data_IF_577156372476
#
_entry.id   IF_577156372476
#
_cell.length_a   1.000
_cell.length_b   1.000
_cell.length_c   1.000
_cell.angle_alpha   90.00
_cell.angle_beta   90.00
_cell.angle_gamma   90.00
#
_symmetry.space_group_name_H-M   'P 1'
#
loop_
_entity.id
_entity.type
_entity.pdbx_description
1 polymer ?
#
# COMPACT_ATOMS: atom_id res chain seq x y z
N UNK A 1 -14.23 8.02 -29.61
CA UNK A 1 -14.30 8.34 -27.86
C UNK A 1 -13.29 7.34 -27.37
N UNK A 2 -12.88 8.80 -26.24
CA UNK A 2 -11.85 8.64 -25.58
C UNK A 2 -12.23 7.28 -24.58
N UNK A 3 -11.70 6.11 -24.61
CA UNK A 3 -11.62 5.24 -23.20
C UNK A 3 -12.08 5.47 -21.75
N UNK A 4 -13.12 5.04 -21.51
CA UNK A 4 -13.22 6.14 -19.71
C UNK A 4 -12.02 5.46 -19.07
N UNK A 5 -11.16 6.70 -17.86
CA UNK A 5 -10.53 6.06 -17.05
C UNK A 5 -11.07 5.28 -15.72
N UNK A 6 -10.07 4.06 -16.07
CA UNK A 6 -10.10 3.10 -15.00
C UNK A 6 -8.90 2.53 -14.49
N UNK A 7 -8.44 2.48 -12.89
CA UNK A 7 -7.05 2.00 -12.51
C UNK A 7 -7.92 1.22 -11.39
N UNK A 8 -6.77 0.10 -11.17
CA UNK A 8 -7.01 -0.55 -10.05
C UNK A 8 -6.09 -0.22 -8.72
N UNK A 9 -6.52 -0.25 -7.56
CA UNK A 9 -5.13 -1.45 -6.86
C UNK A 9 -5.34 -2.27 -6.53
N UNK A 10 -4.08 -3.44 -6.05
CA UNK A 10 -4.78 -4.63 -6.71
C UNK A 10 -3.43 -5.68 -5.57
N UNK A 11 -3.73 -5.36 -4.17
CA UNK A 11 -3.06 -6.00 -3.00
C UNK A 11 -3.12 -7.44 -3.09
N UNK A 12 -2.23 -7.90 -2.13
CA UNK A 12 -2.01 -9.28 -1.85
C UNK A 12 -2.48 -9.51 -0.19
N UNK A 13 -3.47 -10.29 -0.15
CA UNK A 13 -3.96 -10.06 1.58
C UNK A 13 -2.88 -10.73 2.32
N UNK A 14 -1.62 -10.36 2.38
CA UNK A 14 -0.12 -10.54 3.17
C UNK A 14 0.19 -10.08 4.78
N UNK A 15 -0.93 -8.82 5.08
CA UNK A 15 -0.71 -8.17 6.46
C UNK A 15 -0.91 -6.60 6.20
N UNK A 16 -0.40 -5.91 6.97
CA UNK A 16 -0.55 -5.04 7.13
C UNK A 16 -0.42 -3.68 6.07
N UNK A 17 -1.33 -2.51 5.53
CA UNK A 17 -1.21 -2.02 4.58
C UNK A 17 0.55 -0.54 4.92
N UNK A 18 1.38 -0.82 4.31
CA UNK A 18 2.65 0.03 4.23
C UNK A 18 1.99 1.32 3.19
N UNK A 19 2.62 2.30 4.18
CA UNK A 19 3.03 3.68 3.37
C UNK A 19 3.03 3.67 2.09
N UNK A 20 3.99 2.68 1.42
CA UNK A 20 4.12 3.18 -0.04
C UNK A 20 2.76 2.33 -1.01
N UNK A 21 1.89 1.29 -0.36
CA UNK A 21 0.80 1.17 -0.70
C UNK A 21 0.06 2.01 -0.37
N UNK A 22 -0.51 2.39 0.17
CA UNK A 22 -1.41 3.62 0.57
C UNK A 22 -1.34 4.70 -0.32
N UNK A 23 0.38 5.23 -0.11
CA UNK A 23 0.48 6.05 -1.56
C UNK A 23 -0.12 5.39 -2.92
N UNK A 24 -0.10 4.30 -3.33
CA UNK A 24 -0.23 3.70 -4.35
C UNK A 24 -1.52 4.16 -4.37
N UNK A 25 -2.50 3.72 -3.84
CA UNK A 25 -3.73 3.87 -3.36
C UNK A 25 -4.45 5.38 -3.72
N UNK A 26 -4.00 6.16 -3.32
CA UNK A 26 -3.81 8.00 -3.30
C UNK A 26 -4.13 8.12 -4.66
N UNK A 27 -2.74 8.02 -5.42
CA UNK A 27 -2.43 8.45 -7.01
C UNK A 27 -3.29 7.75 -7.58
N UNK A 28 -3.95 6.22 -7.38
CA UNK A 28 -4.87 6.01 -8.67
C UNK A 28 -6.09 6.51 -8.20
N UNK A 29 -6.65 6.56 -6.84
CA UNK A 29 -8.11 7.50 -6.19
C UNK A 29 -7.62 9.33 -7.15
N UNK A 30 -6.83 9.50 -7.11
CA UNK A 30 -7.03 11.13 -7.42
C UNK A 30 -6.99 10.87 -9.18
N UNK A 31 -6.29 10.19 -9.59
CA UNK A 31 -5.82 9.69 -11.22
C UNK A 31 -7.10 9.66 -11.63
N UNK A 32 -8.13 8.40 -10.95
CA UNK A 32 -9.68 8.07 -11.14
C UNK A 32 -10.56 9.60 -11.10
N UNK A 33 -10.46 10.10 -9.65
CA UNK A 33 -11.37 11.23 -9.84
C UNK A 33 -11.10 12.18 -10.26
N UNK A 34 -10.02 12.57 -10.92
CA UNK A 34 -9.72 14.08 -12.04
C UNK A 34 -10.32 13.91 -13.03
N UNK A 35 -10.26 12.73 -13.52
CA UNK A 35 -11.12 12.35 -15.17
C UNK A 35 -11.93 11.58 -14.94
N UNK A 36 -12.89 11.70 -13.50
CA UNK A 36 -14.62 10.96 -13.35
C UNK A 36 -14.05 9.65 -14.02
N UNK A 37 -13.25 9.13 -13.60
CA UNK A 37 -12.99 7.65 -13.81
C UNK A 37 -13.63 6.57 -12.97
N UNK A 38 -12.92 5.63 -13.00
CA UNK A 38 -13.62 4.45 -11.79
C UNK A 38 -12.35 3.71 -11.48
N UNK A 39 -11.97 3.77 -9.67
CA UNK A 39 -11.18 3.44 -9.01
C UNK A 39 -11.31 2.23 -8.40
N UNK A 40 -10.84 0.79 -8.63
CA UNK A 40 -11.20 -0.61 -8.67
C UNK A 40 -9.98 -0.87 -7.58
N UNK A 41 -10.68 -1.70 -6.14
CA UNK A 41 -9.65 -2.48 -5.36
C UNK A 41 -9.78 -3.92 -5.91
N UNK A 42 -9.05 -4.95 -6.01
CA UNK A 42 -8.85 -6.65 -6.60
C UNK A 42 -8.26 -6.79 -5.97
N UNK A 43 -9.05 -7.85 -5.07
CA UNK A 43 -7.90 -8.52 -4.46
C UNK A 43 -6.90 -9.73 -4.79
N UNK A 44 -5.56 -9.50 -4.33
CA UNK A 44 -4.51 -10.74 -5.41
C UNK A 44 -4.41 -11.98 -4.36
N UNK A 45 -5.37 -12.64 -4.06
CA UNK A 45 -5.08 -13.77 -3.36
C UNK A 45 -5.20 -15.01 -3.43
N UNK A 46 -3.59 -14.66 -5.20
CA UNK A 46 -3.75 -16.44 -5.92
C UNK A 46 -2.32 -16.99 -4.81
N UNK A 47 -1.84 -16.53 -4.04
CA UNK A 47 -1.17 -17.56 -3.00
C UNK A 47 -1.50 -17.73 -1.54
N UNK A 48 -2.50 -18.49 -1.58
CA UNK A 48 -2.83 -18.91 -0.70
C UNK A 48 -1.39 -19.65 0.79
N UNK A 49 -0.32 -19.32 0.37
CA UNK A 49 0.54 -19.72 1.20
C UNK A 49 0.99 -18.25 2.68
N UNK A 50 0.69 -17.15 1.66
CA UNK A 50 0.81 -16.29 2.15
C UNK A 50 -0.27 -15.36 2.68
N UNK A 51 -0.71 -15.84 2.62
CA UNK A 51 -2.81 -15.13 2.89
C UNK A 51 -3.04 -14.83 4.44
N UNK A 52 -3.05 -14.05 5.03
CA UNK A 52 -3.36 -13.28 6.26
C UNK A 52 -4.71 -13.59 6.30
N UNK A 53 -5.49 -13.64 7.15
CA UNK A 53 -6.62 -13.82 7.61
C UNK A 53 -7.08 -12.33 8.59
N UNK A 54 -8.05 -11.56 7.69
CA UNK A 54 -8.10 -10.28 8.21
C UNK A 54 -7.47 -9.31 7.34
N UNK A 55 -6.63 -9.33 6.53
CA UNK A 55 -5.63 -8.23 6.02
C UNK A 55 -6.32 -7.51 4.92
N UNK A 56 -7.46 -8.42 4.39
CA UNK A 56 -8.32 -8.14 2.93
C UNK A 56 -9.39 -6.94 4.18
N UNK A 57 -9.96 -7.39 5.38
CA UNK A 57 -10.65 -6.41 6.25
C UNK A 57 -9.83 -5.06 6.34
N UNK A 58 -8.68 -5.54 7.11
CA UNK A 58 -7.86 -4.31 7.56
C UNK A 58 -7.58 -3.03 6.34
N UNK A 59 -7.50 -3.58 4.62
CA UNK A 59 -7.31 -3.07 3.90
C UNK A 59 -8.56 -1.99 3.67
N UNK A 60 -9.82 -2.40 3.42
CA UNK A 60 -10.81 -1.67 3.82
C UNK A 60 -11.09 -0.86 4.61
N UNK A 61 -10.71 -1.47 5.79
CA UNK A 61 -10.66 -0.38 7.46
C UNK A 61 -9.90 0.83 7.04
N UNK A 62 -9.28 0.39 6.45
CA UNK A 62 -7.52 1.83 6.25
C UNK A 62 -8.01 2.10 5.05
N UNK A 63 -8.38 2.11 4.05
CA UNK A 63 -8.97 3.05 3.41
C UNK A 63 -10.39 3.66 3.53
N UNK A 64 -11.71 3.49 4.25
CA UNK A 64 -11.93 4.37 4.71
C UNK A 64 -11.99 5.17 6.18
N UNK A 65 -10.97 5.06 6.70
CA UNK A 65 -9.53 5.88 7.39
C UNK A 65 -9.67 6.90 6.67
N UNK A 66 -9.00 6.44 5.65
CA UNK A 66 -8.16 7.61 4.70
C UNK A 66 -9.21 8.38 3.77
N UNK A 67 -10.53 8.10 3.73
CA UNK A 67 -11.38 8.71 2.55
C UNK A 67 -11.76 7.86 1.18
N UNK A 68 -10.65 7.46 0.64
CA UNK A 68 -10.11 6.17 -0.32
C UNK A 68 -11.68 5.34 -0.78
N UNK A 69 -12.62 5.29 -0.65
CA UNK A 69 -13.29 4.18 -1.22
C UNK A 69 -13.65 4.05 -2.42
N UNK A 70 -13.48 2.62 -3.03
CA UNK A 70 -13.51 2.37 -3.80
C UNK A 70 -14.52 2.44 -4.81
N UNK A 71 -14.54 2.56 -6.14
CA UNK A 71 -15.88 2.69 -6.86
C UNK A 71 -16.56 0.99 -7.02
N UNK A 72 -15.34 0.13 -7.21
CA UNK A 72 -15.65 -1.46 -7.62
C UNK A 72 -14.44 -1.97 -6.49
N UNK A 73 -15.24 -2.80 -5.81
CA UNK A 73 -14.51 -3.66 -4.62
C UNK A 73 -15.27 -5.07 -4.31
N UNK A 74 -14.92 -5.84 -3.68
CA UNK A 74 -15.13 -7.17 -3.18
C UNK A 74 -16.65 -6.87 -2.21
N UNK A 75 -16.91 -5.57 -1.88
CA UNK A 75 -17.02 -4.79 -0.19
C UNK A 75 -18.56 -4.21 -0.99
N UNK A 76 -18.19 -3.60 -2.53
CA UNK A 76 -19.37 -2.54 -3.18
C UNK A 76 -19.82 -3.75 -4.17
N UNK A 77 -18.99 -4.39 -5.20
CA UNK A 77 -19.77 -5.08 -5.77
C UNK A 77 -19.04 -4.37 -7.43
N UNK A 78 -19.63 -4.88 -8.27
CA UNK A 78 -19.08 -4.15 -9.82
C UNK A 78 -19.44 -4.75 -10.35
N UNK A 79 -19.22 -4.36 -12.35
CA UNK A 79 -19.86 -5.15 -13.28
C UNK A 79 -18.88 -6.28 -13.56
N UNK A 80 -17.66 -6.00 -13.26
CA UNK A 80 -16.41 -6.90 -13.44
C UNK A 80 -16.11 -7.99 -12.40
N UNK A 81 -17.15 -8.45 -11.38
CA UNK A 81 -16.63 -9.09 -9.94
C UNK A 81 -16.49 -10.64 -10.86
N UNK A 82 -16.22 -11.39 -9.94
CA UNK A 82 -15.92 -11.50 -8.78
C UNK A 82 -14.23 -10.49 -8.71
N UNK A 83 -14.11 -9.69 -7.65
CA UNK A 83 -12.64 -9.00 -7.24
C UNK A 83 -12.06 -9.47 -6.25
N UNK A 84 -12.32 -11.43 -6.16
CA UNK A 84 -11.02 -11.77 -5.61
C UNK A 84 -10.51 -12.70 -7.07
N UNK A 85 -9.06 -12.96 -6.61
CA UNK A 85 -8.44 -13.98 -8.01
C UNK A 85 -8.78 -15.04 -7.61
N UNK A 86 -8.87 -15.76 -6.50
CA UNK A 86 -9.17 -17.13 -6.19
C UNK A 86 -10.63 -17.39 -6.44
N UNK A 87 -11.38 -16.63 -6.34
CA UNK A 87 -12.81 -16.75 -7.10
C UNK A 87 -12.77 -16.93 -8.88
N UNK A 88 -11.56 -16.68 -9.10
CA UNK A 88 -11.81 -16.35 -10.69
C UNK A 88 -11.13 -17.57 -11.79
N UNK A 89 -10.71 -18.72 -10.62
CA UNK A 89 -9.54 -19.37 -11.03
C UNK A 89 -9.93 -20.09 -12.51
N UNK A 90 -11.54 -20.28 -12.98
CA UNK A 90 -11.32 -21.23 -14.20
C UNK A 90 -11.25 -20.18 -15.30
N UNK A 91 -11.17 -19.23 -15.00
CA UNK A 91 -10.85 -17.56 -15.92
C UNK A 91 -9.44 -18.33 -16.64
N UNK A 92 -8.60 -18.07 -15.88
CA UNK A 92 -7.22 -18.11 -15.87
C UNK A 92 -6.75 -19.34 -17.03
N UNK A 93 -7.25 -20.41 -16.74
CA UNK A 93 -6.79 -21.79 -16.96
C UNK A 93 -6.98 -21.89 -18.94
N UNK A 94 -8.26 -21.20 -18.97
CA UNK A 94 -8.29 -21.18 -20.80
C UNK A 94 -7.40 -19.98 -21.08
N UNK A 95 -7.04 -19.32 -20.39
CA UNK A 95 -5.94 -18.30 -21.21
C UNK A 95 -4.31 -19.02 -21.31
N UNK A 96 -4.37 -19.35 -20.14
CA UNK A 96 -2.68 -20.28 -20.25
C UNK A 96 -2.82 -21.53 -21.13
N UNK A 97 -3.91 -22.23 -21.17
CA UNK A 97 -4.23 -23.37 -22.67
C UNK A 97 -4.32 -22.81 -23.91
N UNK A 98 -4.77 -21.43 -24.55
CA UNK A 98 -4.82 -21.11 -25.31
C UNK A 98 -3.22 -20.46 -25.58
N UNK A 99 -2.21 -20.00 -24.51
CA UNK A 99 -1.00 -19.56 -25.04
C UNK A 99 -0.19 -21.19 -25.42
N UNK A 100 -0.18 -22.15 -24.68
CA UNK A 100 0.13 -23.38 -25.15
C UNK A 100 -0.27 -23.87 -26.59
N UNK A 101 -1.65 -23.91 -26.90
CA UNK A 101 -1.92 -23.84 -28.45
C UNK A 101 -1.03 -23.25 -29.04
N UNK A 102 -0.80 -21.51 -28.73
CA UNK A 102 -0.13 -21.03 -30.03
C UNK A 102 1.27 -21.48 -29.67
N UNK A 103 1.75 -22.39 -29.19
CA UNK A 103 3.61 -22.62 -28.72
C UNK A 103 4.03 -21.43 -28.24
N UNK A 104 3.50 -20.55 -27.22
CA UNK A 104 3.63 -19.99 -26.32
C UNK A 104 4.01 -19.39 -25.09
N UNK A 105 3.45 -20.51 -24.68
CA UNK A 105 3.76 -21.27 -23.36
C UNK A 105 3.93 -22.70 -23.44
N UNK A 106 4.29 -23.64 -22.52
CA UNK A 106 4.62 -24.78 -22.44
C UNK A 106 4.09 -25.50 -20.97
N UNK A 107 3.96 -26.91 -21.00
CA UNK A 107 3.92 -27.54 -19.89
C UNK A 107 5.24 -28.30 -19.04
N UNK A 108 5.85 -27.70 -18.00
CA UNK A 108 7.05 -28.36 -17.04
C UNK A 108 6.42 -29.12 -16.12
N UNK A 109 7.12 -30.39 -15.30
CA UNK A 109 6.80 -31.49 -15.12
C UNK A 109 8.60 -31.38 -14.37
N UNK A 110 9.04 -30.89 -13.71
CA UNK A 110 10.02 -30.60 -12.91
C UNK A 110 9.60 -30.84 -11.83
N UNK A 111 10.26 -31.74 -10.49
CA UNK A 111 9.45 -31.61 -9.12
C UNK A 111 10.71 -30.73 -8.60
N UNK A 112 10.10 -29.95 -7.54
CA UNK A 112 10.96 -29.43 -6.64
C UNK A 112 12.43 -29.74 -6.31
N UNK A 113 12.49 -31.35 -5.78
CA UNK A 113 14.25 -31.54 -5.92
C UNK A 113 15.26 -31.51 -7.00
N UNK A 114 14.25 -31.74 -8.53
CA UNK A 114 15.01 -31.26 -9.65
C UNK A 114 15.11 -30.56 -9.94
N UNK A 115 14.12 -29.33 -9.62
CA UNK A 115 14.51 -27.67 -9.76
C UNK A 115 15.75 -27.42 -8.91
N UNK A 116 15.73 -27.78 -7.29
CA UNK A 116 16.88 -27.58 -6.96
C UNK A 116 18.40 -28.36 -7.34
N UNK A 117 18.40 -29.56 -7.75
CA UNK A 117 19.57 -29.91 -8.47
C UNK A 117 20.11 -28.83 -9.39
N UNK A 118 18.74 -28.48 -10.18
CA UNK A 118 19.08 -27.61 -11.41
C UNK A 118 19.83 -26.45 -10.51
N UNK A 119 19.55 -25.96 -10.02
CA UNK A 119 19.81 -24.42 -9.18
C UNK A 119 21.61 -24.84 -8.56
N UNK A 120 21.78 -26.44 -8.05
CA UNK A 120 23.27 -26.55 -7.63
C UNK A 120 24.04 -26.75 -9.35
N UNK A 121 23.61 -27.33 -10.32
CA UNK A 121 24.18 -27.77 -11.31
C UNK A 121 24.61 -26.68 -12.17
N UNK A 122 23.70 -25.54 -12.34
CA UNK A 122 24.43 -24.48 -13.20
C UNK A 122 24.62 -23.45 -13.04
N UNK A 123 24.97 -23.38 -11.35
CA UNK A 123 25.83 -22.44 -10.78
C UNK A 123 27.04 -21.71 -11.32
N UNK A 124 27.22 -20.66 -11.44
CA UNK A 124 28.70 -20.44 -12.23
C UNK A 124 29.13 -19.06 -11.09
N UNK A 125 30.56 -18.92 -11.06
CA UNK A 125 30.69 -17.51 -10.52
C UNK A 125 30.40 -16.42 -11.00
N UNK A 126 29.70 -15.93 -11.93
CA UNK A 126 28.95 -15.15 -13.03
C UNK A 126 27.77 -15.35 -12.95
N UNK A 127 27.36 -17.08 -12.12
CA UNK A 127 25.78 -16.63 -12.36
C UNK A 127 25.29 -17.64 -11.15
N UNK A 128 25.64 -17.40 -9.73
CA UNK A 128 25.65 -17.75 -8.54
C UNK A 128 23.99 -18.93 -8.78
N UNK A 129 22.68 -18.16 -9.24
CA UNK A 129 21.93 -17.99 -8.79
C UNK A 129 20.79 -18.68 -10.75
N UNK A 130 21.19 -19.29 -11.11
CA UNK A 130 20.72 -20.22 -12.53
C UNK A 130 19.16 -20.02 -12.45
N UNK A 131 18.51 -19.16 -13.01
CA UNK A 131 16.78 -19.61 -13.55
C UNK A 131 16.67 -20.54 -14.56
N UNK A 132 15.05 -20.82 -14.61
CA UNK A 132 14.37 -21.74 -15.45
C UNK A 132 14.71 -21.01 -16.48
N UNK A 133 15.22 -20.78 -18.09
CA UNK A 133 15.24 -19.72 -18.97
C UNK A 133 15.89 -20.82 -19.89
N UNK A 134 15.71 -19.87 -21.05
CA UNK A 134 15.74 -20.80 -22.40
C UNK A 134 17.15 -21.58 -22.33
N UNK A 135 18.22 -21.00 -21.75
CA UNK A 135 19.46 -21.62 -21.48
C UNK A 135 19.74 -23.30 -21.09
N UNK A 136 18.66 -23.56 -20.10
CA UNK A 136 18.18 -24.68 -19.52
C UNK A 136 17.18 -25.52 -19.86
N UNK A 137 16.22 -24.64 -20.14
CA UNK A 137 14.83 -25.52 -20.80
C UNK A 137 15.07 -26.64 -21.16
N UNK A 138 16.07 -27.26 -21.97
CA UNK A 138 15.92 -28.14 -23.70
C UNK A 138 16.43 -29.14 -22.16
N UNK A 139 17.06 -29.05 -21.39
CA UNK A 139 17.36 -30.15 -20.41
C UNK A 139 16.90 -30.27 -19.47
N UNK A 140 15.76 -29.93 -18.91
CA UNK A 140 14.85 -29.90 -18.27
C UNK A 140 13.43 -30.90 -18.56
N UNK A 141 12.78 -30.86 -17.50
CA UNK A 141 11.73 -32.32 -17.94
C UNK A 141 10.41 -31.64 -18.24
N UNK A 142 10.40 -30.84 -19.64
CA UNK A 142 9.19 -30.06 -19.63
C UNK A 142 8.69 -30.05 -21.58
N UNK A 143 7.33 -29.90 -22.00
CA UNK A 143 6.70 -30.53 -23.24
C UNK A 143 7.69 -30.01 -24.75
N UNK A 144 8.20 -28.90 -24.65
CA UNK A 144 9.66 -28.88 -25.45
C UNK A 144 10.77 -29.57 -25.53
N UNK A 145 11.47 -30.75 -24.43
CA UNK A 145 12.08 -31.62 -24.60
C UNK A 145 11.73 -32.73 -24.45
N UNK A 146 10.97 -33.19 -24.17
CA UNK A 146 10.13 -34.26 -23.95
C UNK A 146 9.51 -34.77 -25.63
N UNK A 147 8.61 -34.15 -26.05
CA UNK A 147 8.11 -34.19 -27.40
C UNK A 147 6.67 -34.79 -27.25
N UNK A 148 6.04 -35.09 -28.06
CA UNK A 148 4.60 -34.96 -27.69
C UNK A 148 4.30 -36.39 -27.50
N UNK A 149 4.40 -37.27 -27.51
CA UNK A 149 3.88 -38.59 -26.89
C UNK A 149 4.54 -38.79 -25.43
N UNK A 150 5.42 -38.24 -24.83
CA UNK A 150 5.80 -38.41 -23.72
C UNK A 150 4.99 -37.28 -22.18
N UNK A 151 5.07 -36.23 -23.63
CA UNK A 151 4.39 -34.98 -22.78
C UNK A 151 2.74 -35.75 -22.24
N UNK A 152 1.90 -36.55 -23.45
CA UNK A 152 0.95 -36.79 -23.36
C UNK A 152 0.80 -37.64 -22.64
N UNK A 153 1.65 -38.61 -22.34
CA UNK A 153 1.31 -39.67 -21.47
C UNK A 153 1.55 -39.33 -20.17
N UNK A 154 2.49 -37.95 -20.00
CA UNK A 154 2.69 -37.46 -18.49
C UNK A 154 1.39 -36.61 -18.13
N UNK A 155 0.94 -36.44 -18.85
CA UNK A 155 -0.57 -35.32 -18.90
C UNK A 155 -1.82 -36.59 -18.59
N UNK A 156 -1.70 -37.61 -19.25
CA UNK A 156 -2.55 -38.90 -19.12
C UNK A 156 -2.69 -39.06 -17.54
N UNK A 157 -1.34 -39.41 -17.09
CA UNK A 157 -1.07 -40.54 -16.39
C UNK A 157 -1.24 -39.08 -14.86
N UNK A 158 -1.65 -38.15 -15.09
CA UNK A 158 -2.10 -37.18 -14.26
C UNK A 158 -0.93 -36.11 -13.59
N UNK A 159 0.06 -36.44 -13.95
CA UNK A 159 1.52 -36.09 -13.47
C UNK A 159 1.36 -34.16 -13.30
N UNK A 160 1.90 -33.82 -11.75
CA UNK A 160 1.35 -32.61 -11.77
C UNK A 160 2.28 -31.57 -12.82
N UNK A 161 2.01 -30.98 -12.79
CA UNK A 161 2.67 -30.01 -13.63
C UNK A 161 2.52 -28.27 -13.62
N UNK A 162 3.58 -27.33 -14.22
CA UNK A 162 3.39 -25.88 -14.46
C UNK A 162 2.84 -25.74 -15.61
N UNK A 163 2.59 -24.52 -15.81
CA UNK A 163 2.49 -23.64 -17.39
C UNK A 163 3.46 -22.76 -17.02
N UNK A 164 4.72 -22.55 -17.91
CA UNK A 164 5.63 -21.50 -18.43
C UNK A 164 5.08 -20.65 -19.63
N UNK A 165 5.45 -19.44 -19.29
CA UNK A 165 5.84 -18.94 -20.67
C UNK A 165 7.25 -19.32 -21.25
N UNK A 166 6.79 -19.46 -22.86
CA UNK A 166 8.03 -19.29 -23.74
C UNK A 166 9.10 -18.17 -24.08
N UNK A 167 9.54 -17.50 -23.16
CA UNK A 167 10.68 -16.46 -23.81
C UNK A 167 11.46 -16.30 -24.96
N UNK A 168 10.81 -15.74 -25.62
CA UNK A 168 11.42 -15.50 -27.36
C UNK A 168 13.18 -14.96 -26.87
N UNK A 169 13.81 -16.05 -27.83
CA UNK A 169 15.34 -15.47 -27.42
C UNK A 169 15.98 -14.39 -27.98
N UNK A 170 15.62 -13.74 -28.88
CA UNK A 170 16.16 -12.09 -29.95
C UNK A 170 15.36 -10.96 -29.79
N UNK A 171 14.60 -10.73 -28.70
CA UNK A 171 13.87 -9.52 -28.89
C UNK A 171 14.07 -8.27 -27.69
N UNK A 172 14.38 -7.29 -28.31
CA UNK A 172 14.00 -6.16 -27.41
C UNK A 172 12.83 -5.57 -26.79
N UNK A 173 12.62 -5.98 -26.10
CA UNK A 173 10.94 -5.10 -25.34
C UNK A 173 10.97 -3.92 -24.81
N UNK A 174 9.88 -3.04 -25.56
CA UNK A 174 10.24 -1.24 -25.24
C UNK A 174 9.13 -1.12 -25.07
N UNK A 175 8.53 -0.51 -23.74
CA UNK A 175 7.52 0.45 -23.42
C UNK A 175 7.61 1.80 -23.01
N UNK A 176 6.63 2.42 -22.95
CA UNK A 176 7.11 4.09 -22.45
C UNK A 176 6.43 4.21 -21.00
N UNK A 177 6.61 3.88 -19.85
CA UNK A 177 5.97 4.50 -18.73
C UNK A 177 5.77 5.19 -18.78
N UNK A 178 4.39 5.95 -17.73
CA UNK A 178 4.24 7.25 -17.62
C UNK A 178 5.25 8.59 -16.60
N UNK A 179 5.93 7.84 -15.89
CA UNK A 179 6.50 7.82 -14.83
C UNK A 179 8.16 8.03 -15.27
N UNK A 180 8.46 6.82 -15.62
CA UNK A 180 9.91 6.03 -16.18
C UNK A 180 10.33 6.83 -17.49
N UNK A 181 9.39 7.31 -18.61
CA UNK A 181 9.80 7.60 -19.47
C UNK A 181 9.79 5.62 -20.45
N UNK A 182 10.70 6.06 -21.58
CA UNK A 182 11.42 4.96 -21.79
C UNK A 182 12.21 3.85 -21.63
N UNK A 183 11.87 2.43 -21.46
CA UNK A 183 12.36 1.74 -20.92
C UNK A 183 12.69 0.36 -21.83
N UNK A 184 13.53 -0.25 -21.65
CA UNK A 184 13.87 -1.54 -22.76
C UNK A 184 14.56 -2.41 -21.83
N UNK A 185 13.73 -3.51 -22.08
CA UNK A 185 14.50 -4.78 -21.55
C UNK A 185 15.21 -6.07 -22.60
N UNK A 186 16.25 -6.78 -22.66
CA UNK A 186 16.51 -7.88 -23.48
C UNK A 186 15.74 -8.88 -22.79
N UNK A 187 14.98 -9.78 -23.73
CA UNK A 187 14.39 -11.40 -23.00
C UNK A 187 15.32 -12.31 -23.19
N UNK A 188 16.69 -12.20 -23.55
CA UNK A 188 17.49 -13.20 -23.18
C UNK A 188 18.06 -13.18 -21.43
N UNK A 189 17.33 -12.26 -20.65
CA UNK A 189 17.81 -11.60 -19.24
C UNK A 189 16.76 -12.13 -18.34
N UNK A 190 15.49 -12.90 -19.24
CA UNK A 190 14.41 -12.83 -18.66
C UNK A 190 14.07 -14.19 -18.49
N UNK A 191 13.40 -14.89 -16.99
CA UNK A 191 13.39 -16.42 -17.57
C UNK A 191 11.80 -16.78 -17.74
N UNK A 192 11.71 -18.25 -18.05
CA UNK A 192 10.48 -18.91 -18.55
C UNK A 192 9.63 -19.07 -17.02
N UNK A 193 8.84 -17.74 -17.07
CA UNK A 193 8.49 -17.42 -15.29
C UNK A 193 6.97 -18.59 -15.30
N UNK A 194 6.69 -18.99 -14.27
CA UNK A 194 5.62 -19.70 -14.29
C UNK A 194 4.02 -18.82 -14.34
N UNK A 195 3.14 -19.47 -15.18
CA UNK A 195 1.98 -18.90 -15.50
C UNK A 195 0.83 -19.38 -14.53
N UNK A 196 0.48 -20.92 -14.73
CA UNK A 196 0.09 -21.32 -13.92
C UNK A 196 0.98 -22.54 -13.04
N UNK A 197 0.00 -22.67 -11.73
CA UNK A 197 0.93 -24.00 -10.97
C UNK A 197 0.00 -25.03 -10.75
N UNK A 198 0.65 -26.00 -10.49
CA UNK A 198 0.46 -27.23 -10.33
C UNK A 198 -1.35 -27.91 -9.56
N UNK A 199 -1.44 -26.43 -8.53
CA UNK A 199 -2.91 -26.43 -8.13
C UNK A 199 -3.91 -26.21 -8.89
N UNK A 200 -3.49 -25.65 -10.31
CA UNK A 200 -4.27 -24.59 -10.89
C UNK A 200 -4.70 -23.32 -11.03
N UNK A 201 -4.14 -22.90 -9.50
CA UNK A 201 -4.23 -21.43 -9.37
C UNK A 201 -3.43 -20.19 -10.44
N UNK A 202 -3.36 -19.42 -10.94
CA UNK A 202 -2.56 -18.27 -11.77
C UNK A 202 -1.07 -17.97 -10.65
N UNK A 203 -0.32 -17.71 -11.34
CA UNK A 203 0.95 -16.83 -10.76
C UNK A 203 0.05 -15.42 -10.49
N UNK A 204 0.51 -14.41 -10.07
CA UNK A 204 0.67 -12.85 -10.43
C UNK A 204 0.67 -12.73 -11.78
N UNK A 205 1.62 -12.98 -12.25
CA UNK A 205 2.07 -12.63 -13.88
C UNK A 205 0.67 -12.99 -15.22
N UNK A 206 -0.02 -14.36 -15.14
CA UNK A 206 -1.09 -14.54 -15.88
C UNK A 206 -2.33 -13.61 -15.03
N UNK A 207 -2.85 -13.88 -13.65
CA UNK A 207 -3.48 -13.28 -13.31
C UNK A 207 -3.64 -11.57 -13.29
N UNK A 208 -2.96 -11.09 -13.57
CA UNK A 208 -2.88 -9.30 -13.26
C UNK A 208 -3.36 -9.17 -14.89
N UNK A 209 -3.01 -9.39 -16.13
CA UNK A 209 -2.96 -9.39 -17.07
C UNK A 209 -4.09 -9.68 -17.79
N UNK A 210 -4.44 -10.69 -17.28
CA UNK A 210 -5.96 -11.40 -17.50
C UNK A 210 -7.03 -10.53 -17.13
N UNK A 211 -6.73 -9.83 -16.01
CA UNK A 211 -7.92 -9.13 -14.84
C UNK A 211 -7.58 -7.99 -15.13
N UNK A 212 -6.30 -7.28 -15.65
CA UNK A 212 -6.33 -5.78 -16.12
C UNK A 212 -7.29 -5.79 -17.80
N UNK A 213 -7.03 -6.73 -18.51
CA UNK A 213 -8.24 -7.07 -19.05
C UNK A 213 -9.85 -6.56 -19.26
N UNK A 214 -10.33 -7.95 -18.53
CA UNK A 214 -11.46 -8.16 -18.28
C UNK A 214 -11.97 -6.99 -17.58
N UNK A 215 -11.29 -6.37 -16.61
CA UNK A 215 -11.30 -5.43 -15.95
C UNK A 215 -11.53 -3.81 -16.84
N UNK A 216 -11.01 -3.84 -18.12
CA UNK A 216 -10.93 -2.66 -18.32
C UNK A 216 -10.11 -1.62 -18.11
N UNK A 217 -9.00 -1.93 -17.27
CA UNK A 217 -7.95 -1.16 -17.34
C UNK A 217 -7.48 0.08 -18.15
N UNK A 218 -7.04 0.87 -17.62
CA UNK A 218 -6.86 2.07 -18.85
C UNK A 218 -5.58 2.57 -18.38
N UNK A 219 -5.33 2.56 -16.96
CA UNK A 219 -3.93 3.38 -16.44
C UNK A 219 -3.58 1.70 -14.98
N UNK A 220 -2.71 1.24 -15.03
CA UNK A 220 -2.15 0.82 -14.05
C UNK A 220 -0.97 1.25 -13.06
N UNK A 221 -1.33 1.94 -12.01
CA UNK A 221 0.07 2.25 -11.48
C UNK A 221 0.06 0.94 -10.34
N UNK A 222 1.59 1.10 -10.23
CA UNK A 222 2.44 -0.03 -9.06
C UNK A 222 3.70 0.18 -8.86
N UNK A 223 4.25 -0.39 -7.79
CA UNK A 223 5.43 0.20 -7.73
C UNK A 223 6.28 -0.37 -8.15
N UNK A 224 7.60 0.57 -8.42
CA UNK A 224 8.96 -0.02 -9.34
C UNK A 224 9.65 -1.68 -9.41
N UNK A 225 8.96 -2.40 -8.06
CA UNK A 225 9.49 -3.43 -7.91
C UNK A 225 8.65 -4.22 -9.11
N UNK A 226 8.23 -3.70 -9.51
CA UNK A 226 6.78 -4.64 -10.79
C UNK A 226 7.79 -4.53 -12.22
N UNK A 227 9.21 -3.26 -11.85
CA UNK A 227 9.67 -3.18 -13.24
C UNK A 227 10.31 -4.36 -14.04
N UNK A 228 11.05 -4.88 -13.58
CA UNK A 228 11.72 -6.59 -13.71
C UNK A 228 10.81 -7.26 -14.38
N UNK A 229 9.42 -7.31 -14.14
CA UNK A 229 8.55 -8.40 -14.76
C UNK A 229 7.54 -7.41 -15.92
N UNK A 230 8.00 -6.47 -16.13
CA UNK A 230 7.11 -5.81 -17.37
C UNK A 230 7.95 -6.61 -18.94
N UNK A 231 8.90 -7.19 -18.89
CA UNK A 231 8.96 -8.19 -20.29
C UNK A 231 7.94 -8.75 -20.31
N UNK A 232 7.50 -9.89 -19.16
CA UNK A 232 6.91 -11.15 -19.45
C UNK A 232 5.26 -10.43 -19.38
N UNK A 233 5.06 -9.52 -18.45
CA UNK A 233 3.73 -8.77 -18.69
C UNK A 233 3.53 -8.13 -20.16
N UNK A 234 4.40 -7.77 -21.06
CA UNK A 234 4.23 -6.83 -22.16
C UNK A 234 4.14 -8.20 -23.19
N UNK A 235 5.05 -9.38 -23.14
CA UNK A 235 4.69 -10.52 -23.84
C UNK A 235 3.25 -11.12 -23.52
N UNK A 236 2.80 -11.28 -22.54
CA UNK A 236 1.26 -11.39 -22.21
C UNK A 236 0.12 -11.22 -22.77
N UNK A 237 0.70 -9.75 -22.52
CA UNK A 237 -0.67 -8.66 -23.45
C UNK A 237 -0.45 -9.28 -25.20
N UNK A 238 0.71 -9.18 -25.50
CA UNK A 238 0.92 -9.20 -26.73
C UNK A 238 0.22 -10.51 -27.41
N UNK A 239 0.89 -11.62 -26.59
CA UNK A 239 -0.32 -12.55 -26.94
C UNK A 239 -1.45 -12.99 -26.57
N UNK A 240 -1.94 -12.57 -25.71
CA UNK A 240 -3.57 -12.79 -25.41
C UNK A 240 -4.53 -11.63 -26.49
N UNK A 241 -3.77 -10.45 -25.80
CA UNK A 241 -4.95 -9.45 -26.10
C UNK A 241 -4.73 -8.50 -27.03
N UNK A 242 -3.32 -8.16 -27.65
CA UNK A 242 -2.55 -6.88 -28.27
C UNK A 242 -2.39 -6.07 -27.58
N UNK A 243 -1.08 -5.63 -27.93
CA UNK A 243 -0.45 -4.09 -27.02
C UNK A 243 -1.38 -2.88 -27.02
N UNK A 244 -2.15 -3.22 -28.16
CA UNK A 244 -3.28 -1.64 -28.45
C UNK A 244 -4.31 -1.64 -26.96
N UNK A 245 -3.84 -2.95 -26.64
CA UNK A 245 -5.12 -3.00 -25.81
C UNK A 245 -4.90 -2.94 -23.99
N UNK A 246 -3.33 -3.04 -23.87
CA UNK A 246 -2.79 -2.80 -22.54
C UNK A 246 -2.71 -1.25 -21.99
N UNK A 247 -2.41 -1.15 -20.83
CA UNK A 247 -2.78 -0.09 -20.12
C UNK A 247 -1.47 0.44 -19.98
N UNK A 248 -1.81 2.01 -19.98
CA UNK A 248 -0.68 2.50 -19.63
C UNK A 248 0.02 2.50 -18.37
N UNK A 249 1.01 2.13 -18.39
CA UNK A 249 1.94 1.81 -16.76
C UNK A 249 2.38 3.12 -16.32
N UNK A 250 2.45 3.15 -15.27
CA UNK A 250 3.12 4.28 -14.34
C UNK A 250 3.84 3.38 -12.87
N UNK A 251 5.21 3.29 -13.11
CA UNK A 251 5.80 2.50 -11.78
C UNK A 251 6.22 3.90 -10.84
N UNK A 252 5.48 3.86 -9.93
CA UNK A 252 5.65 4.83 -8.61
C UNK A 252 7.66 4.29 -7.90
N UNK A 253 8.09 5.34 -7.61
CA UNK A 253 9.05 5.42 -7.56
C UNK A 253 9.18 4.66 -5.81
N UNK A 254 10.34 4.03 -5.34
CA UNK A 254 10.02 3.73 -3.69
C UNK A 254 10.01 4.48 -2.88
N UNK A 255 9.43 4.44 -1.71
CA UNK A 255 9.26 5.64 -0.41
C UNK A 255 10.91 5.23 -0.34
N UNK A 256 11.94 6.37 0.70
CA UNK A 256 13.05 5.96 1.12
C UNK A 256 13.30 6.12 2.56
N UNK A 257 13.89 5.08 3.23
CA UNK A 257 14.18 5.26 4.35
C UNK A 257 15.42 6.03 4.42
N UNK A 258 16.03 5.75 5.96
CA UNK A 258 17.69 6.13 6.07
C UNK A 258 18.23 5.56 5.53
N UNK A 259 18.04 4.20 5.21
CA UNK A 259 19.14 2.90 4.08
C UNK A 259 18.57 2.38 2.87
N UNK A 260 17.88 3.32 2.48
CA UNK A 260 17.21 2.76 0.93
C UNK A 260 15.96 2.72 1.64
N UNK A 261 15.47 1.43 0.52
CA UNK A 261 13.76 1.18 0.44
C UNK A 261 13.56 1.56 2.60
N UNK A 262 12.19 2.39 2.37
CA UNK A 262 11.35 2.02 3.79
C UNK A 262 11.18 1.07 4.11
N UNK A 263 11.47 0.34 5.71
CA UNK A 263 11.17 -0.58 6.00
C UNK A 263 10.46 -1.09 7.40
N UNK A 264 9.79 -2.05 7.66
CA UNK A 264 9.47 -1.97 9.32
C UNK A 264 10.50 -1.92 10.20
N UNK A 265 11.77 -2.28 9.88
CA UNK A 265 12.89 -1.85 10.80
C UNK A 265 13.36 -0.99 10.99
N UNK A 266 13.34 0.39 9.90
CA UNK A 266 13.24 1.79 10.18
C UNK A 266 12.32 2.08 10.99
N UNK A 267 10.98 2.05 11.10
CA UNK A 267 10.13 2.46 11.89
C UNK A 267 10.30 1.78 13.43
N UNK A 268 10.80 1.01 13.65
CA UNK A 268 10.88 0.22 14.90
C UNK A 268 12.47 0.73 15.42
N UNK A 269 13.03 1.45 14.59
CA UNK A 269 14.64 1.10 14.94
C UNK A 269 14.15 3.01 15.35
N UNK A 270 13.84 3.47 14.69
CA UNK A 270 13.68 5.20 15.08
C UNK A 270 12.44 5.84 15.32
N UNK A 271 11.50 4.53 15.80
CA UNK A 271 10.41 5.26 16.50
C UNK A 271 8.84 5.86 15.98
N UNK A 272 8.70 5.34 14.16
CA UNK A 272 7.56 6.22 13.92
C UNK A 272 6.86 4.69 13.18
N UNK A 273 5.47 5.04 13.31
CA UNK A 273 4.52 3.88 12.39
C UNK A 273 5.02 3.65 10.62
N UNK A 274 4.99 2.66 10.31
CA UNK A 274 4.76 2.47 9.00
C UNK A 274 3.27 1.52 8.25
N UNK A 275 2.38 2.01 8.87
CA UNK A 275 0.67 1.42 8.42
C UNK A 275 0.60 2.52 8.91
N UNK A 276 -1.29 2.82 8.29
CA UNK A 276 -1.97 3.39 8.17
C UNK A 276 -2.74 3.08 9.81
N UNK A 277 -2.75 2.06 10.08
CA UNK A 277 -3.33 1.75 11.53
C UNK A 277 -3.02 0.72 11.76
N UNK A 278 -3.02 0.05 13.16
CA UNK A 278 -2.58 -0.52 14.12
C UNK A 278 -3.17 -2.00 13.52
N UNK A 279 -1.83 -2.84 12.88
CA UNK A 279 -1.84 -4.02 12.17
C UNK A 279 -1.08 -4.90 13.75
N UNK A 280 -2.13 -6.07 14.08
CA UNK A 280 -2.15 -7.09 14.94
C UNK A 280 -1.30 -7.98 14.12
N UNK A 281 -0.54 -8.97 14.36
CA UNK A 281 -0.18 -9.99 13.26
C UNK A 281 -1.11 -11.81 13.44
N UNK A 282 -1.92 -12.06 13.11
CA UNK A 282 -2.59 -13.53 13.95
C UNK A 282 -1.90 -14.46 14.27
N UNK A 283 -0.25 -14.62 13.64
CA UNK A 283 0.57 -15.37 14.10
C UNK A 283 0.98 -15.07 14.70
N UNK A 284 1.77 -14.24 14.66
CA UNK A 284 2.93 -13.81 16.13
C UNK A 284 2.37 -13.07 17.05
N UNK A 285 0.99 -12.50 17.48
CA UNK A 285 0.46 -11.38 18.07
C UNK A 285 1.17 -10.20 18.43
N UNK A 286 2.01 -9.98 17.58
CA UNK A 286 2.80 -9.12 17.71
C UNK A 286 1.96 -7.46 17.11
N UNK A 287 1.55 -6.83 17.84
CA UNK A 287 1.21 -5.29 17.10
C UNK A 287 1.92 -4.42 16.68
N UNK A 288 1.93 -3.64 15.62
CA UNK A 288 2.32 -2.61 15.47
C UNK A 288 1.78 -1.23 15.28
N UNK A 289 1.95 -0.37 15.75
CA UNK A 289 1.56 0.89 16.06
C UNK A 289 0.88 1.83 15.13
N UNK A 290 0.02 1.98 14.18
CA UNK A 290 -0.04 2.34 12.72
C UNK A 290 -0.37 4.35 13.02
N UNK A 291 -0.72 5.14 12.04
CA UNK A 291 -0.68 6.47 12.23
C UNK A 291 -1.76 7.05 13.10
N UNK A 292 -2.74 5.91 12.68
CA UNK A 292 -4.43 6.83 13.58
C UNK A 292 -4.07 6.69 14.94
N UNK A 293 -3.61 5.22 14.91
CA UNK A 293 -3.72 5.18 16.72
C UNK A 293 -2.58 6.39 17.45
N UNK A 294 -1.44 6.09 16.68
CA UNK A 294 -0.47 7.52 17.13
C UNK A 294 -0.89 8.90 16.96
N UNK A 295 -2.42 9.00 17.15
CA UNK A 295 -3.11 10.47 16.52
C UNK A 295 -2.59 10.74 15.60
N UNK A 296 -2.34 10.72 14.31
CA UNK A 296 -2.38 11.10 13.13
C UNK A 296 -3.72 11.37 12.82
N UNK A 297 -4.26 12.37 12.24
CA UNK A 297 -5.78 13.01 11.07
C UNK A 297 -5.78 12.14 9.82
N UNK A 298 -6.14 11.37 9.21
CA UNK A 298 -6.20 11.30 7.97
C UNK A 298 -6.16 11.86 7.01
N UNK A 299 -6.70 13.59 7.00
CA UNK A 299 -6.21 14.40 6.18
C UNK A 299 -5.12 14.49 6.22
N UNK A 300 -4.40 14.82 7.45
CA UNK A 300 -2.86 15.18 7.35
C UNK A 300 -2.12 14.24 6.61
N UNK A 301 -2.45 12.69 7.13
CA UNK A 301 -1.55 11.58 6.73
C UNK A 301 -2.08 11.30 5.04
N UNK A 302 -3.18 11.65 4.35
CA UNK A 302 -3.12 11.91 3.00
C UNK A 302 -2.36 12.89 2.42
N UNK A 303 -2.34 14.07 3.16
CA UNK A 303 -1.41 15.34 2.42
C UNK A 303 -0.31 14.84 2.28
N UNK A 304 0.14 14.74 3.80
CA UNK A 304 1.56 13.99 3.60
C UNK A 304 2.40 12.86 2.16
N UNK A 305 1.01 11.81 2.43
CA UNK A 305 1.39 10.83 1.15
C UNK A 305 1.55 11.44 -0.14
N UNK A 306 0.70 12.14 0.00
CA UNK A 306 0.62 13.04 -1.57
C UNK A 306 1.68 13.56 -2.03
N UNK A 307 2.93 14.45 -1.15
CA UNK A 307 3.70 15.18 -1.63
C UNK A 307 5.44 14.04 -1.74
N UNK A 308 5.06 13.36 -0.84
CA UNK A 308 5.85 11.95 -1.57
C UNK A 308 6.24 11.35 -2.40
N UNK A 309 6.56 12.81 -3.33
CA UNK A 309 7.73 12.40 -4.62
C UNK A 309 6.28 13.04 -5.85
N UNK A 310 5.44 14.32 -5.31
CA UNK A 310 4.91 15.13 -6.56
C UNK A 310 4.60 16.17 -5.72
N UNK A 311 4.16 17.36 -6.51
CA UNK A 311 3.94 18.83 -6.19
C UNK A 311 3.30 19.08 -7.49
N UNK A 312 2.00 20.32 -6.75
CA UNK A 312 1.55 20.82 -7.91
C UNK A 312 1.79 22.06 -8.89
N UNK A 313 3.37 22.27 -8.19
CA UNK A 313 4.71 23.06 -9.20
C UNK A 313 4.05 24.79 -8.51
N UNK A 314 3.68 24.64 -7.34
CA UNK A 314 3.42 25.22 -6.33
C UNK A 314 4.21 25.07 -5.04
N UNK A 315 4.15 26.40 -3.93
CA UNK A 315 5.24 26.47 -2.77
C UNK A 315 3.87 25.92 -2.02
N UNK A 316 2.99 25.43 -2.42
CA UNK A 316 1.52 24.86 -1.14
C UNK A 316 2.37 23.51 -0.70
N UNK A 317 1.89 23.66 0.65
CA UNK A 317 2.29 22.08 1.18
C UNK A 317 1.15 21.47 1.84
N UNK A 318 0.14 22.22 2.12
CA UNK A 318 -1.23 22.13 2.54
C UNK A 318 -2.42 22.02 1.70
N UNK A 319 -2.72 20.76 1.56
CA UNK A 319 -4.04 20.33 0.65
C UNK A 319 -5.19 19.64 1.09
N UNK A 320 -6.42 19.69 1.20
CA UNK A 320 -7.62 18.83 1.05
C UNK A 320 -7.65 17.89 0.00
N UNK A 321 -8.41 16.96 0.26
CA UNK A 321 -8.70 15.70 -0.41
C UNK A 321 -8.89 16.43 -1.82
N UNK A 322 -9.69 17.32 -1.53
CA UNK A 322 -10.56 18.06 -3.15
C UNK A 322 -9.67 18.47 -3.82
N UNK A 323 -8.45 19.61 -2.94
CA UNK A 323 -7.58 20.34 -4.05
C UNK A 323 -6.26 19.33 -4.79
N UNK A 324 -6.28 18.50 -4.31
CA UNK A 324 -5.36 16.95 -4.22
C UNK A 324 -6.18 16.39 -5.62
N UNK A 325 -7.41 16.28 -6.07
CA UNK A 325 -8.03 15.50 -7.02
C UNK A 325 -7.54 16.61 -7.84
N UNK A 326 -8.34 17.86 -7.85
CA UNK A 326 -8.02 18.99 -8.72
C UNK A 326 -6.88 19.12 -9.54
N UNK A 327 -5.54 19.21 -8.57
CA UNK A 327 -4.47 19.71 -9.10
C UNK A 327 -3.58 18.72 -9.69
N UNK A 328 -4.22 17.32 -9.49
CA UNK A 328 -3.07 16.04 -9.80
C UNK A 328 -2.79 15.87 -10.95
N UNK A 329 -1.61 15.84 -11.15
CA UNK A 329 -0.94 15.11 -11.92
C UNK A 329 -0.03 14.20 -12.36
N UNK A 330 0.16 13.17 -13.69
CA UNK A 330 0.72 11.81 -13.06
C UNK A 330 2.53 12.91 -14.14
N UNK A 331 2.72 13.28 -14.50
CA UNK A 331 3.63 14.09 -15.48
C UNK A 331 4.59 15.02 -13.93
N UNK A 332 3.84 15.04 -13.03
CA UNK A 332 4.40 15.90 -12.07
C UNK A 332 4.56 14.89 -10.67
N UNK A 333 4.77 13.59 -11.11
CA UNK A 333 5.28 12.70 -10.12
C UNK A 333 6.75 12.44 -10.47
N UNK A 334 7.66 13.12 -9.52
CA UNK A 334 8.86 12.97 -9.34
C UNK A 334 9.59 11.20 -9.77
N UNK A 335 10.04 10.76 -10.76
CA UNK A 335 11.17 9.39 -10.84
C UNK A 335 12.12 9.14 -9.91
N UNK A 336 12.49 10.24 -9.03
CA UNK A 336 13.38 10.15 -8.13
C UNK A 336 12.43 9.74 -6.50
N UNK A 337 13.26 8.51 -6.36
CA UNK A 337 12.78 8.47 -4.80
C UNK A 337 12.78 9.23 -3.77
N UNK A 338 11.71 9.46 -2.97
CA UNK A 338 10.78 10.47 -1.65
C UNK A 338 11.47 9.80 -0.52
N UNK A 339 12.57 10.29 0.10
CA UNK A 339 12.52 10.77 1.80
C UNK A 339 11.51 10.51 2.25
N UNK A 340 11.58 9.62 3.20
CA UNK A 340 10.03 9.17 4.47
C UNK A 340 10.81 10.69 5.73
N UNK A 341 10.06 11.87 6.01
CA UNK A 341 10.78 12.55 7.09
C UNK A 341 8.87 12.47 8.25
N UNK A 342 9.57 11.58 9.43
CA UNK A 342 8.77 11.99 10.23
C UNK A 342 7.92 13.25 10.94
N UNK A 343 9.75 13.98 11.24
CA UNK A 343 9.10 15.24 12.11
C UNK A 343 8.16 15.92 10.93
N UNK A 344 8.24 16.07 9.34
CA UNK A 344 7.32 16.73 8.45
C UNK A 344 6.19 16.21 8.94
N UNK A 345 5.81 14.44 8.75
CA UNK A 345 4.51 14.13 8.96
C UNK A 345 3.79 14.93 9.93
N UNK A 346 4.61 14.80 11.42
CA UNK A 346 3.94 15.46 12.46
C UNK A 346 3.90 16.73 12.06
N UNK A 347 4.58 17.97 11.25
CA UNK A 347 4.37 19.53 11.17
C UNK A 347 2.68 19.11 10.28
N UNK A 348 2.79 18.63 9.42
CA UNK A 348 1.45 18.13 8.67
C UNK A 348 0.15 17.91 9.68
N UNK A 349 0.54 16.79 11.08
CA UNK A 349 -0.43 16.68 11.38
C UNK A 349 -1.07 17.87 12.63
N UNK A 350 0.12 18.89 12.95
CA UNK A 350 -0.11 19.63 13.61
C UNK A 350 -0.56 21.04 12.95
N UNK A 351 -0.43 20.90 11.54
CA UNK A 351 -1.44 22.50 10.53
C UNK A 351 -2.58 21.86 10.61
N UNK A 352 -3.00 20.75 10.66
CA UNK A 352 -3.89 19.96 9.94
C UNK A 352 -5.14 20.40 11.10
N UNK A 353 -4.10 19.76 12.67
CA UNK A 353 -5.23 19.72 13.62
C UNK A 353 -5.44 21.44 14.50
N UNK A 354 -4.77 22.59 13.68
CA UNK A 354 -4.92 24.13 14.18
C UNK A 354 -6.36 24.32 13.40
N UNK A 355 -5.91 23.49 12.02
CA UNK A 355 -6.89 24.40 11.29
C UNK A 355 -8.32 23.89 10.85
N UNK A 356 -8.74 22.53 12.28
CA UNK A 356 -9.90 21.75 12.24
C UNK A 356 -10.95 22.65 12.98
N UNK A 357 -11.78 22.62 13.00
CA UNK A 357 -12.87 22.96 13.76
C UNK A 357 -13.06 21.96 15.05
N UNK A 358 -13.34 22.48 16.04
CA UNK A 358 -14.03 22.21 17.33
C UNK A 358 -14.40 20.83 17.26
N UNK A 359 -15.57 20.77 16.32
CA UNK A 359 -16.50 19.80 16.04
C UNK A 359 -15.83 18.85 15.59
N UNK A 360 -15.16 19.21 14.48
CA UNK A 360 -14.20 17.96 13.88
C UNK A 360 -13.10 16.92 14.91
N UNK A 361 -12.58 17.67 15.67
CA UNK A 361 -11.49 16.95 16.86
C UNK A 361 -11.90 16.39 17.65
N UNK A 362 -13.51 17.13 18.44
CA UNK A 362 -14.54 16.86 19.60
C UNK A 362 -14.50 15.38 19.79
N UNK A 363 -15.05 14.27 18.70
CA UNK A 363 -14.96 12.85 18.99
C UNK A 363 -13.41 12.04 19.12
N UNK A 364 -12.72 12.81 18.85
CA UNK A 364 -11.23 12.05 19.38
C UNK A 364 -10.65 12.26 20.66
N UNK A 365 -10.89 13.45 20.80
CA UNK A 365 -10.50 14.60 22.58
C UNK A 365 -11.35 13.58 23.50
N UNK A 366 -12.58 13.20 23.16
CA UNK A 366 -13.88 12.71 24.09
C UNK A 366 -13.46 11.39 24.26
N UNK A 367 -12.48 10.59 23.28
CA UNK A 367 -11.98 9.48 23.44
C UNK A 367 -11.26 9.27 24.33
N UNK A 368 -10.39 10.04 23.58
CA UNK A 368 -8.75 10.41 24.67
C UNK A 368 -8.96 10.84 26.39
N UNK A 369 -10.16 11.61 26.36
CA UNK A 369 -10.00 12.49 28.09
C UNK A 369 -10.92 11.56 28.78
N UNK A 370 -11.67 10.82 28.25
CA UNK A 370 -13.21 10.43 28.72
C UNK A 370 -12.85 8.66 28.51
N UNK A 371 -13.57 8.20 29.48
CA UNK A 371 -13.62 6.49 30.01
C UNK A 371 -14.88 6.40 28.90
N UNK A 372 -16.05 7.02 29.01
CA UNK A 372 -16.91 7.04 28.17
C UNK A 372 -17.31 8.51 28.41
N UNK A 373 -18.88 8.23 27.44
CA UNK A 373 -19.52 9.77 26.61
C UNK A 373 -19.65 10.71 28.16
N UNK A 374 -18.90 11.47 27.69
CA UNK A 374 -18.61 13.08 29.34
C UNK A 374 -20.02 13.51 29.22
N UNK A 375 -20.67 13.85 30.00
CA UNK A 375 -21.78 14.67 30.56
C UNK A 375 -21.68 15.83 29.27
N UNK A 376 -23.38 16.51 29.50
CA UNK A 376 -23.00 17.59 28.29
C UNK A 376 -22.59 19.08 28.78
N UNK A 377 -22.50 18.84 30.08
CA UNK A 377 -21.74 20.42 30.91
C UNK A 377 -20.42 19.92 30.44
N UNK A 378 -19.49 18.71 30.66
CA UNK A 378 -18.04 18.44 30.70
C UNK A 378 -17.68 18.37 28.66
N UNK A 379 -18.61 18.18 28.06
CA UNK A 379 -18.80 18.18 26.61
C UNK A 379 -18.48 19.45 26.12
N UNK A 380 -19.89 20.50 26.51
CA UNK A 380 -19.63 22.31 26.41
C UNK A 380 -17.82 22.75 26.88
N UNK A 381 -17.51 22.28 28.02
CA UNK A 381 -16.22 22.72 28.75
C UNK A 381 -15.05 22.49 27.42
N UNK A 382 -15.59 21.14 27.22
CA UNK A 382 -14.36 20.56 25.92
C UNK A 382 -14.32 20.95 24.85
N UNK A 383 -15.11 21.93 24.38
CA UNK A 383 -15.46 22.41 23.17
C UNK A 383 -13.91 23.63 22.99
N UNK A 384 -14.46 24.12 24.44
CA UNK A 384 -13.88 25.19 24.97
C UNK A 384 -12.19 25.30 24.99
N UNK A 385 -12.26 23.90 25.44
CA UNK A 385 -10.69 23.68 26.14
C UNK A 385 -9.94 23.43 24.84
N UNK A 386 -10.74 22.70 23.76
CA UNK A 386 -10.06 21.99 22.80
C UNK A 386 -9.39 23.10 21.87
N UNK A 387 -10.17 24.78 21.78
CA UNK A 387 -9.56 25.90 21.46
C UNK A 387 -8.87 26.46 21.61
N UNK A 388 -8.82 26.20 22.95
CA UNK A 388 -7.69 26.75 24.06
C UNK A 388 -5.64 26.00 23.95
N UNK A 389 -6.44 25.00 23.24
CA UNK A 389 -4.97 23.97 23.69
C UNK A 389 -4.75 23.32 22.37
N UNK A 390 -5.37 23.29 21.03
CA UNK A 390 -5.23 22.68 19.59
C UNK A 390 -4.04 23.22 18.95
N UNK A 391 -3.44 24.40 19.11
CA UNK A 391 -2.54 25.11 18.67
C UNK A 391 -1.05 24.41 19.48
N UNK A 392 -1.25 23.94 20.43
CA UNK A 392 0.13 23.09 21.15
C UNK A 392 -0.25 21.38 20.70
N UNK A 393 -1.16 20.81 20.02
CA UNK A 393 -1.09 19.45 20.02
C UNK A 393 -0.36 19.46 18.72
N UNK A 394 0.42 17.72 18.82
CA UNK A 394 1.09 17.99 17.43
C UNK A 394 0.20 16.43 16.95
N UNK A 395 -0.06 15.80 17.97
CA UNK A 395 -0.92 14.55 17.55
C UNK A 395 -2.27 14.79 18.46
N UNK A 396 -3.24 13.81 18.14
CA UNK A 396 -4.51 14.12 18.93
C UNK A 396 -4.17 13.65 20.40
N UNK A 397 -3.35 12.65 20.41
CA UNK A 397 -2.72 11.92 22.20
C UNK A 397 -2.41 13.05 22.88
N UNK A 398 -1.72 14.40 22.10
CA UNK A 398 -1.06 15.52 23.36
C UNK A 398 -1.69 15.72 23.82
N UNK A 399 -3.32 15.65 23.83
CA UNK A 399 -4.39 16.60 24.66
C UNK A 399 -4.49 15.68 26.05
N UNK A 400 -3.96 14.60 26.07
CA UNK A 400 -3.61 14.16 27.35
C UNK A 400 -2.94 15.07 28.56
N UNK A 401 -2.13 15.32 28.08
CA UNK A 401 -1.30 16.09 28.71
C UNK A 401 -1.40 17.81 28.65
N UNK A 402 -2.22 18.26 27.39
CA UNK A 402 -2.79 19.71 27.34
C UNK A 402 -3.65 20.14 28.43
N UNK A 403 -4.86 19.34 28.01
CA UNK A 403 -6.29 19.30 28.55
C UNK A 403 -6.42 18.47 29.83
N UNK A 404 -5.64 17.48 30.17
CA UNK A 404 -6.42 16.30 31.48
C UNK A 404 -6.58 17.55 32.44
N UNK A 405 -5.62 18.71 32.66
CA UNK A 405 -5.64 19.24 34.62
C UNK A 405 -7.23 20.17 34.03
N UNK A 406 -7.87 20.45 33.06
CA UNK A 406 -9.31 20.94 33.18
C UNK A 406 -10.11 19.73 33.82
N UNK A 407 -10.25 18.68 33.46
CA UNK A 407 -11.14 18.04 34.04
C UNK A 407 -10.80 16.81 35.09
N UNK A 408 -9.62 16.58 35.35
CA UNK A 408 -8.99 16.10 36.73
C UNK A 408 -8.12 16.90 37.29
N UNK A 409 -7.90 16.83 38.99
CA UNK A 409 -6.71 17.56 39.84
C UNK A 409 -5.49 16.45 39.26
N UNK A 410 -4.56 17.58 38.77
CA UNK A 410 -3.52 16.64 38.47
C UNK A 410 -2.84 15.58 40.06
N UNK A 411 -2.54 14.07 39.66
CA UNK A 411 -2.18 13.13 41.25
C UNK A 411 -1.13 13.36 41.34
N UNK A 412 -0.21 13.86 40.70
CA UNK A 412 1.22 14.32 40.80
C UNK A 412 1.33 15.80 40.16
N UNK A 413 1.99 16.54 41.35
CA UNK A 413 2.44 18.00 40.81
C UNK A 413 4.12 17.55 40.96
N UNK A 414 4.21 18.24 39.48
CA UNK A 414 5.73 18.27 38.78
C UNK A 414 6.35 19.86 40.13
N UNK A 415 6.79 19.45 40.96
CA UNK A 415 7.48 20.75 41.46
C UNK A 415 8.83 21.39 41.19
N UNK A 416 9.21 20.06 40.40
CA UNK A 416 10.60 20.48 40.42
C UNK A 416 11.60 21.69 39.58
N UNK A 417 10.19 21.99 38.18
CA UNK A 417 10.45 23.18 37.59
C UNK A 417 10.02 24.75 38.62
N UNK A 418 9.58 24.33 39.66
CA UNK A 418 9.30 25.64 40.27
C UNK A 418 9.80 25.75 41.69
N UNK A 419 10.61 24.89 42.05
CA UNK A 419 10.99 24.64 43.32
C UNK A 419 12.09 25.53 43.72
N UNK A 420 13.14 25.87 42.97
CA UNK A 420 14.17 26.68 42.96
C UNK A 420 14.16 28.25 42.74
N UNK A 421 12.45 28.32 42.41
CA UNK A 421 11.82 29.67 42.30
C UNK A 421 10.79 29.82 43.35
N UNK A 422 11.00 28.85 44.62
CA UNK A 422 9.80 29.18 45.61
C UNK A 422 9.92 29.87 46.46
N UNK A 423 9.79 31.08 46.40
CA UNK A 423 10.44 31.63 47.78
C UNK A 423 9.05 32.42 48.64
N UNK A 424 9.26 32.82 50.44
CA UNK A 424 8.28 32.86 50.97
C UNK A 424 7.48 33.98 50.28
N UNK A 425 7.86 34.76 49.76
CA UNK A 425 6.78 35.82 49.03
C UNK A 425 5.84 35.65 48.28
N UNK A 426 6.47 34.49 47.55
CA UNK A 426 5.47 33.54 46.28
C UNK A 426 4.22 33.03 47.02
N UNK A 427 5.13 32.25 47.95
CA UNK A 427 4.02 31.41 48.92
C UNK A 427 2.98 32.44 49.65
N UNK A 428 3.60 33.36 49.90
CA UNK A 428 2.49 34.36 50.45
C UNK A 428 1.29 34.81 49.60
N UNK A 429 1.90 35.16 48.80
CA UNK A 429 1.17 35.69 47.60
C UNK A 429 0.18 35.16 47.04
N UNK A 430 0.62 33.75 47.02
CA UNK A 430 -0.45 32.29 46.38
C UNK A 430 -1.55 32.02 47.44
N UNK A 431 -0.68 31.72 49.01
CA UNK A 431 -1.64 31.74 50.05
C UNK A 431 -2.93 32.90 50.26
N UNK A 432 -2.36 34.17 49.79
CA UNK A 432 -3.69 35.27 49.56
C UNK A 432 -4.61 34.95 48.60
N UNK A 433 -3.87 34.74 47.29
CA UNK A 433 -4.88 34.11 46.14
C UNK A 433 -5.43 33.47 46.47
N UNK A 434 -5.22 32.42 47.01
CA UNK A 434 -6.11 31.20 47.35
C UNK A 434 -7.33 31.90 48.20
N UNK A 435 -7.16 32.51 49.18
CA UNK A 435 -7.93 32.79 49.95
C UNK A 435 -9.08 33.96 49.40
N UNK A 436 -8.31 34.67 48.35
CA UNK A 436 -9.61 35.49 47.40
C UNK A 436 -10.50 34.68 46.61
N UNK A 437 -9.86 33.85 46.12
CA UNK A 437 -10.88 32.74 45.45
C UNK A 437 -11.80 31.97 45.85
N UNK A 438 -11.35 31.42 46.93
CA UNK A 438 -12.66 31.04 48.19
C UNK A 438 -13.28 32.02 48.48
N UNK A 439 -13.32 33.14 49.27
CA UNK A 439 -13.96 34.27 49.23
C UNK A 439 -15.37 34.66 48.60
N UNK A 440 -14.69 34.76 46.98
CA UNK A 440 -15.37 34.97 45.87
C UNK A 440 -16.18 33.89 45.19
N UNK A 441 -16.58 32.87 45.77
CA UNK A 441 -16.79 31.44 45.01
C UNK A 441 -17.77 31.33 45.82
N UNK A 442 -18.95 32.34 46.51
CA UNK A 442 -20.19 32.16 47.41
C UNK A 442 -20.90 32.43 46.02
#
# INVERSE_FOLDING_TARGET
MEKKVRVRFAPSPTGGLHLGGVRTVLFNYLFAKKHNGSFIVRIEDTDQRRFVPGAEQYLFDCLRWCGLEPDESVQHGGTFGPYRQSERKSLYKKYADELIEKGLAYYAFDTPEELEKMRVQFATPSNPSPQYDRQVRMQLRNSLSLGETATKKLLDDGTPYVVRIKMPEQETLRFTDLIRGEVSFDTATVDDKVLLKADGMPTYHLAVVVDDYLMQISHAFRGEEWLPSAPVHILLWKYLFGLEHMPQWAHLPLILGPNGKLSKRDGAKYGFPVFAMNWTDPVSGETTEGFKEKGFLPEAFINLLALLGWNDGSEKEIFTLQELIDSFSIERIHSAGARFDYEKAKWFNHEWIKRSSTDRLLPAFEKILFAGPPALAEREKLMRVIELVKDRCTLLTDCKEQASFFFCDPTTIDTAAVSAKWSADKRSFFEWLADQYRSNSV
#
